data_IF_871332822253
#
_entry.id   IF_871332822253
#
_cell.length_a   1.000
_cell.length_b   1.000
_cell.length_c   1.000
_cell.angle_alpha   90.00
_cell.angle_beta   90.00
_cell.angle_gamma   90.00
#
_symmetry.space_group_name_H-M   'P 1'
#
loop_
_entity.id
_entity.type
_entity.pdbx_description
1 polymer ?
#
# COMPACT_ATOMS: atom_id res chain seq x y z
N UNK A 1 9.69 4.21 13.31
CA UNK A 1 11.43 4.14 13.71
C UNK A 1 12.35 2.60 13.47
N UNK A 2 13.10 2.82 14.38
CA UNK A 2 14.35 2.03 14.11
C UNK A 2 13.08 0.49 15.22
N UNK A 3 13.33 -0.52 14.87
CA UNK A 3 12.81 -1.66 16.01
C UNK A 3 13.51 -1.92 17.19
N UNK A 4 14.67 -1.34 17.09
CA UNK A 4 14.95 -1.38 18.74
C UNK A 4 14.16 -0.09 19.80
N UNK A 5 13.32 0.65 19.40
CA UNK A 5 13.13 2.19 19.83
C UNK A 5 12.04 1.22 20.32
N UNK A 6 11.46 1.96 21.56
CA UNK A 6 10.23 1.24 22.18
C UNK A 6 8.93 2.03 21.70
N UNK A 7 9.37 3.25 21.10
CA UNK A 7 8.08 4.15 20.54
C UNK A 7 7.90 3.55 19.36
N UNK A 8 8.32 2.98 18.92
CA UNK A 8 8.21 2.57 17.43
C UNK A 8 7.23 1.72 17.38
N UNK A 9 6.13 2.49 16.64
CA UNK A 9 5.16 1.31 16.31
C UNK A 9 4.87 0.48 14.99
N UNK A 10 5.78 0.91 14.04
CA UNK A 10 5.81 0.64 12.20
C UNK A 10 7.80 1.02 12.56
N UNK A 11 8.61 -0.42 11.85
CA UNK A 11 9.31 -0.90 11.77
C UNK A 11 9.97 -0.20 10.02
N UNK A 12 11.06 -0.64 9.52
CA UNK A 12 11.65 -0.84 8.16
C UNK A 12 11.06 -2.08 7.67
N UNK A 13 11.04 -1.57 5.74
CA UNK A 13 10.87 -3.17 5.27
C UNK A 13 12.44 -3.68 5.55
N UNK A 14 12.11 -5.14 5.24
CA UNK A 14 13.77 -5.80 5.13
C UNK A 14 14.69 -5.42 4.19
N UNK A 15 14.46 -4.39 2.99
CA UNK A 15 15.41 -4.09 1.67
C UNK A 15 14.77 -2.99 0.89
N UNK A 16 15.75 -1.95 0.66
CA UNK A 16 15.10 -1.28 -0.22
C UNK A 16 14.49 -1.45 -1.26
N UNK A 17 14.74 -3.00 -2.09
CA UNK A 17 13.95 -3.89 -3.63
C UNK A 17 12.31 -3.79 -2.79
N UNK A 18 12.28 -4.27 -2.01
CA UNK A 18 10.89 -3.91 -0.54
C UNK A 18 9.95 -2.71 -1.17
N UNK A 19 10.31 -1.82 -0.32
CA UNK A 19 10.36 -0.22 -0.87
C UNK A 19 9.89 0.07 -2.16
N UNK A 20 11.19 -0.04 -2.93
CA UNK A 20 10.84 -0.24 -4.24
C UNK A 20 9.36 -0.58 -4.99
N UNK A 21 9.63 -1.58 -4.79
CA UNK A 21 8.19 -2.39 -5.04
C UNK A 21 6.71 -2.40 -4.34
N UNK A 22 7.07 -1.65 -3.11
CA UNK A 22 5.41 -1.16 -2.75
C UNK A 22 5.30 0.14 -3.18
N UNK A 23 6.07 1.33 -3.78
CA UNK A 23 6.33 2.67 -4.26
C UNK A 23 5.51 2.43 -5.41
N UNK A 24 6.45 1.72 -6.35
CA UNK A 24 6.04 1.14 -8.02
C UNK A 24 4.06 0.43 -8.08
N UNK A 25 3.89 -0.27 -6.40
CA UNK A 25 2.31 -0.64 -6.57
C UNK A 25 1.66 0.56 -5.97
N UNK A 26 1.68 1.11 -5.31
CA UNK A 26 0.82 2.41 -4.92
C UNK A 26 0.91 3.46 -5.85
N UNK A 27 2.18 4.05 -6.76
CA UNK A 27 2.42 4.90 -7.98
C UNK A 27 1.44 4.19 -8.94
N UNK A 28 1.36 3.09 -9.37
CA UNK A 28 0.75 2.48 -10.08
C UNK A 28 -0.79 2.66 -10.29
N UNK A 29 -1.42 2.37 -9.03
CA UNK A 29 -2.55 2.95 -8.05
C UNK A 29 -2.83 4.52 -8.49
N UNK A 30 -2.61 5.00 -8.07
CA UNK A 30 -2.57 6.67 -8.10
C UNK A 30 -2.81 7.27 -9.52
N UNK A 31 -1.37 6.61 -10.44
CA UNK A 31 -1.70 6.85 -11.70
C UNK A 31 -3.33 6.42 -12.53
N UNK A 32 -3.99 5.52 -12.11
CA UNK A 32 -5.29 5.04 -12.17
C UNK A 32 -6.40 5.75 -11.71
N UNK A 33 -6.05 6.65 -10.30
CA UNK A 33 -7.01 7.00 -10.09
C UNK A 33 -7.37 6.85 -8.65
N UNK A 34 -6.61 6.07 -8.20
CA UNK A 34 -6.69 5.68 -6.75
C UNK A 34 -6.20 7.01 -5.94
N UNK A 35 -7.20 7.47 -4.63
CA UNK A 35 -7.11 8.60 -3.91
C UNK A 35 -6.13 8.12 -2.55
N UNK A 36 -5.03 8.47 -2.27
CA UNK A 36 -4.00 8.48 -1.11
C UNK A 36 -4.85 9.35 -0.11
N UNK A 37 -5.08 8.70 1.38
CA UNK A 37 -5.58 9.62 2.68
C UNK A 37 -4.86 9.46 3.49
N UNK A 38 -3.40 9.01 3.47
CA UNK A 38 -2.26 8.89 4.32
C UNK A 38 -1.37 8.19 3.65
N UNK A 39 0.11 8.46 3.87
CA UNK A 39 1.71 7.86 3.39
C UNK A 39 1.70 8.60 1.62
N UNK A 40 1.79 7.26 1.16
CA UNK A 40 1.60 7.37 -0.58
C UNK A 40 2.86 7.66 -0.80
N UNK A 41 3.87 7.42 -0.35
CA UNK A 41 5.62 8.18 -0.62
C UNK A 41 6.53 7.61 0.35
N UNK A 42 7.52 6.93 -0.11
CA UNK A 42 8.92 6.86 0.29
C UNK A 42 9.25 7.51 1.37
N UNK A 43 9.61 7.40 2.72
CA UNK A 43 10.01 8.16 3.77
C UNK A 43 11.19 8.77 3.36
N UNK A 44 11.57 9.91 3.53
CA UNK A 44 12.64 10.61 3.61
C UNK A 44 13.90 10.26 4.99
N UNK A 45 15.14 10.17 4.19
CA UNK A 45 16.26 9.55 5.59
C UNK A 45 16.91 8.30 5.64
N UNK A 46 17.54 7.85 6.55
CA UNK A 46 18.21 6.75 6.65
C UNK A 46 17.76 5.45 6.68
N UNK A 47 17.52 4.59 5.99
CA UNK A 47 16.69 3.33 6.30
C UNK A 47 15.78 2.91 5.03
N UNK A 48 14.82 1.29 5.34
CA UNK A 48 13.82 1.25 4.52
C UNK A 48 12.44 1.77 4.62
N UNK A 49 12.02 2.40 5.03
CA UNK A 49 10.96 3.03 5.17
C UNK A 49 9.67 2.99 4.54
N UNK A 50 8.58 2.85 4.32
CA UNK A 50 7.19 2.88 3.37
C UNK A 50 6.25 3.45 4.95
N UNK A 51 5.72 4.46 4.53
CA UNK A 51 4.85 5.08 6.13
C UNK A 51 3.93 4.16 5.83
N UNK A 52 2.69 3.65 6.15
CA UNK A 52 1.34 3.22 6.45
C UNK A 52 1.12 4.37 5.72
N UNK A 53 -0.11 3.57 4.85
CA UNK A 53 -0.79 3.74 3.46
C UNK A 53 -1.58 3.55 3.97
N UNK A 54 -2.88 4.44 3.25
CA UNK A 54 -4.45 4.04 2.64
C UNK A 54 -5.00 4.29 1.48
N UNK A 55 -5.08 3.64 0.70
CA UNK A 55 -5.40 4.34 -0.40
C UNK A 55 -7.19 4.20 -0.70
N UNK A 56 -7.90 4.88 -0.78
CA UNK A 56 -9.62 5.04 -1.42
C UNK A 56 -9.38 4.81 -2.88
N UNK A 57 -10.50 4.08 -2.89
CA UNK A 57 -11.03 4.24 -4.92
C UNK A 57 -10.16 3.23 -5.48
N UNK A 58 -9.46 2.22 -5.06
CA UNK A 58 -8.67 1.40 -5.65
C UNK A 58 -9.77 0.75 -7.17
N UNK A 59 -8.87 1.03 -7.86
CA UNK A 59 -9.01 0.53 -9.18
C UNK A 59 -9.09 -0.90 -9.25
N UNK A 60 -9.78 -1.83 -10.20
CA UNK A 60 -9.49 -3.57 -9.97
C UNK A 60 -8.61 -3.39 -10.95
N UNK A 61 -8.32 -2.86 -11.89
CA UNK A 61 -6.76 -2.80 -12.64
C UNK A 61 -5.87 -2.31 -12.46
N UNK A 62 -5.97 -2.18 -11.22
CA UNK A 62 -4.48 -1.37 -10.40
C UNK A 62 -3.57 -2.73 -10.22
N UNK A 63 -2.07 -2.60 -10.51
CA UNK A 63 -1.30 -3.78 -9.93
C UNK A 63 -1.55 -4.46 -8.71
N UNK A 64 -1.79 -3.72 -8.04
CA UNK A 64 -1.86 -4.32 -6.65
C UNK A 64 -3.27 -4.74 -6.10
N UNK A 65 -4.33 -4.99 -7.09
CA UNK A 65 -5.36 -5.75 -7.09
C UNK A 65 -5.33 -6.85 -7.27
N UNK A 66 -3.78 -7.25 -7.92
CA UNK A 66 -3.79 -8.83 -8.56
C UNK A 66 -1.83 -9.05 -7.97
N UNK A 67 -1.22 -8.26 -7.30
CA UNK A 67 -0.15 -8.55 -6.99
C UNK A 67 -0.05 -7.97 -5.26
N UNK A 68 0.64 -9.32 -4.83
CA UNK A 68 0.89 -8.80 -2.78
C UNK A 68 1.80 -8.03 -2.65
N UNK A 69 1.38 -7.21 -1.97
CA UNK A 69 2.09 -5.67 -1.92
C UNK A 69 3.37 -6.06 -1.04
N UNK A 70 3.41 -6.96 0.43
CA UNK A 70 3.87 -7.22 0.94
C UNK A 70 4.57 -6.14 2.24
N UNK A 71 3.87 -5.21 2.10
CA UNK A 71 3.70 -3.65 2.94
C UNK A 71 2.75 -2.81 3.84
N UNK A 72 2.97 -2.09 4.21
CA UNK A 72 1.89 -1.36 5.49
C UNK A 72 1.20 -0.54 4.45
N UNK A 73 0.60 -1.10 3.55
CA UNK A 73 -0.48 -0.36 2.92
C UNK A 73 -1.90 -0.96 2.55
N UNK A 74 -2.63 -0.12 3.09
CA UNK A 74 -4.43 -1.21 3.03
C UNK A 74 -5.24 -0.20 1.62
N UNK A 75 -5.40 -1.08 0.42
CA UNK A 75 -6.19 -0.69 -0.64
C UNK A 75 -7.73 -0.82 -0.10
N UNK A 76 -8.51 -0.07 -0.56
CA UNK A 76 -9.91 0.01 -0.31
C UNK A 76 -10.81 0.29 -1.30
N UNK A 77 -11.42 -0.69 -2.07
CA UNK A 77 -12.42 -0.55 -3.35
C UNK A 77 -14.00 -1.14 -2.87
N UNK A 78 -14.39 0.09 -3.97
CA UNK A 78 -15.84 0.17 -3.57
C UNK A 78 -16.48 -1.22 -4.62
N UNK A 79 -18.00 -1.90 -3.66
CA UNK A 79 -18.85 -2.38 -4.60
C UNK A 79 -20.18 -2.25 -3.91
N UNK A 80 -21.09 -2.62 -4.85
CA UNK A 80 -22.83 -1.88 -4.72
C UNK A 80 -23.80 -3.04 -4.13
N UNK A 81 -23.14 -4.74 -4.55
CA UNK A 81 -23.82 -5.87 -3.84
C UNK A 81 -22.68 -6.90 -3.22
N UNK A 82 -24.17 -8.27 -2.37
CA UNK A 82 -22.51 -9.01 -2.01
C UNK A 82 -22.38 -10.05 -2.95
N UNK A 83 -22.95 -10.43 -4.11
CA UNK A 83 -22.63 -11.24 -5.37
C UNK A 83 -21.22 -10.80 -6.34
N UNK A 84 -21.27 -9.30 -6.45
CA UNK A 84 -20.29 -8.99 -6.82
C UNK A 84 -18.69 -8.68 -5.72
N UNK A 85 -18.84 -8.25 -4.70
CA UNK A 85 -17.88 -8.56 -3.78
C UNK A 85 -17.50 -9.99 -3.43
N UNK A 86 -18.20 -10.99 -3.58
CA UNK A 86 -18.00 -12.56 -3.35
C UNK A 86 -17.27 -13.00 -5.33
N UNK A 87 -17.49 -12.36 -5.84
CA UNK A 87 -17.03 -12.00 -7.61
C UNK A 87 -15.61 -11.64 -7.12
N UNK A 88 -15.24 -10.61 -6.69
CA UNK A 88 -14.35 -10.00 -6.73
C UNK A 88 -12.56 -10.36 -5.73
N UNK A 89 -13.42 -11.15 -5.12
CA UNK A 89 -13.30 -11.72 -3.89
C UNK A 89 -12.27 -13.04 -4.23
N UNK A 90 -12.80 -13.99 -4.84
CA UNK A 90 -12.45 -15.17 -5.39
C UNK A 90 -11.44 -14.98 -6.67
#
# INVERSE_FOLDING_TARGET
>A
GPGTDTETECGPMITRKAVDKIDRLVQDAIARGATVLCGGAIAEGRGFFYPPTVLSDVPADAAMAHEEIFGPVAPISRFEDEAEVIAKAN
#
